data_IF_186929430282
#
_entry.id   IF_186929430282
#
_cell.length_a   1.000
_cell.length_b   1.000
_cell.length_c   1.000
_cell.angle_alpha   90.00
_cell.angle_beta   90.00
_cell.angle_gamma   90.00
#
_symmetry.space_group_name_H-M   'P 1'
#
loop_
_entity.id
_entity.type
_entity.pdbx_description
1 polymer ?
#
# COMPACT_ATOMS: atom_id res chain seq x y z
N UNK A 1 9.16 -5.49 -18.44
CA UNK A 1 9.05 -6.21 -17.02
C UNK A 1 9.45 -7.69 -17.42
N UNK A 2 10.16 -8.41 -16.26
CA UNK A 2 10.56 -9.35 -16.25
C UNK A 2 10.08 -10.48 -15.26
N UNK A 3 9.95 -11.67 -15.80
CA UNK A 3 9.43 -12.99 -14.76
C UNK A 3 9.65 -14.01 -15.98
N UNK A 4 9.03 -15.19 -15.78
CA UNK A 4 8.65 -15.49 -14.31
C UNK A 4 9.92 -15.68 -13.12
N UNK A 5 9.51 -15.22 -11.66
CA UNK A 5 10.16 -15.14 -11.02
C UNK A 5 10.95 -16.48 -10.35
N UNK A 6 11.57 -16.69 -10.19
CA UNK A 6 12.53 -18.03 -9.34
C UNK A 6 12.63 -17.81 -7.95
N UNK A 7 12.52 -18.12 -7.09
CA UNK A 7 12.68 -17.95 -5.48
C UNK A 7 13.43 -19.58 -4.78
N UNK A 8 14.65 -19.04 -4.38
CA UNK A 8 15.43 -20.17 -4.05
C UNK A 8 15.26 -19.93 -2.46
N UNK A 9 14.89 -20.78 -1.80
CA UNK A 9 15.49 -20.45 0.37
C UNK A 9 15.87 -22.13 0.53
N UNK A 10 17.12 -21.84 0.63
CA UNK A 10 18.07 -23.00 0.74
C UNK A 10 18.10 -23.65 -0.23
N UNK A 11 17.98 -25.04 -0.43
CA UNK A 11 18.02 -26.27 -1.04
C UNK A 11 16.70 -26.12 -2.25
N UNK A 12 16.11 -25.91 -1.71
CA UNK A 12 14.38 -25.53 -2.33
C UNK A 12 14.22 -24.23 -3.62
N UNK A 13 13.60 -24.35 -4.25
CA UNK A 13 13.36 -23.50 -5.90
C UNK A 13 11.80 -23.89 -6.05
N UNK A 14 11.58 -22.84 -6.22
CA UNK A 14 10.28 -22.72 -6.83
C UNK A 14 9.93 -21.32 -8.03
N UNK A 15 9.31 -21.57 -8.77
CA UNK A 15 8.95 -20.69 -10.10
C UNK A 15 7.76 -20.21 -9.97
N UNK A 16 7.25 -18.62 -9.81
CA UNK A 16 6.05 -17.79 -9.81
C UNK A 16 5.36 -17.08 -11.32
N UNK A 17 4.46 -16.98 -12.06
CA UNK A 17 4.34 -16.47 -12.61
C UNK A 17 4.12 -14.54 -12.55
N UNK A 18 4.88 -14.22 -11.50
CA UNK A 18 5.09 -13.12 -11.00
C UNK A 18 5.47 -12.32 -11.65
N UNK A 19 5.84 -10.64 -12.03
CA UNK A 19 6.79 -9.84 -12.30
C UNK A 19 6.94 -8.80 -12.21
N UNK A 20 8.52 -8.09 -12.15
CA UNK A 20 8.96 -7.14 -11.82
C UNK A 20 9.62 -6.30 -12.64
N UNK A 21 9.44 -4.96 -13.07
CA UNK A 21 10.13 -3.84 -13.56
C UNK A 21 11.99 -4.47 -13.83
N UNK A 22 12.03 -4.18 -15.23
CA UNK A 22 13.47 -4.63 -15.67
C UNK A 22 14.18 -2.88 -15.39
N UNK A 23 14.64 -3.04 -14.12
CA UNK A 23 15.22 -1.55 -13.95
C UNK A 23 15.68 -2.10 -11.98
N UNK A 24 17.10 -2.27 -12.11
CA UNK A 24 17.85 -2.19 -11.27
C UNK A 24 17.70 -1.64 -10.01
N UNK A 25 17.92 -0.53 -9.51
CA UNK A 25 16.90 0.51 -8.84
C UNK A 25 15.84 0.41 -7.81
N UNK A 26 14.90 -0.78 -8.86
CA UNK A 26 13.70 -1.18 -8.20
C UNK A 26 14.27 -2.78 -8.18
N UNK A 27 14.79 -3.03 -8.24
CA UNK A 27 14.99 -4.90 -7.94
C UNK A 27 13.84 -5.09 -6.66
N UNK A 28 13.68 -6.53 -6.94
CA UNK A 28 12.85 -7.28 -5.98
C UNK A 28 13.36 -6.98 -4.59
N UNK A 29 12.18 -6.80 -3.12
CA UNK A 29 13.01 -6.87 -2.05
C UNK A 29 12.47 -8.03 -1.09
N UNK A 30 13.48 -8.32 -0.78
CA UNK A 30 13.12 -9.69 0.39
C UNK A 30 13.50 -9.49 1.50
N UNK A 31 12.42 -10.25 2.28
CA UNK A 31 12.25 -9.63 4.19
C UNK A 31 11.83 -10.96 4.72
N UNK A 32 13.14 -11.46 5.74
CA UNK A 32 12.80 -12.90 6.35
C UNK A 32 12.06 -12.03 7.62
N UNK A 33 10.66 -12.44 7.91
CA UNK A 33 9.89 -11.74 9.31
C UNK A 33 9.17 -12.71 9.89
N UNK A 34 9.41 -13.19 11.01
CA UNK A 34 8.78 -13.82 11.89
C UNK A 34 6.67 -12.81 12.08
N UNK A 35 5.82 -12.91 11.06
CA UNK A 35 4.55 -12.74 10.79
C UNK A 35 3.44 -12.82 11.75
N UNK A 36 3.54 -14.75 11.69
CA UNK A 36 2.97 -14.93 12.73
C UNK A 36 3.00 -14.84 14.22
N UNK A 37 4.31 -14.86 14.87
CA UNK A 37 4.91 -14.71 16.40
C UNK A 37 4.98 -15.68 16.70
N UNK A 38 5.24 -17.10 15.69
CA UNK A 38 5.11 -18.52 16.03
C UNK A 38 7.01 -18.91 16.01
N UNK A 39 7.76 -18.37 15.86
CA UNK A 39 9.09 -18.67 15.99
C UNK A 39 9.76 -18.84 14.51
N UNK A 40 8.73 -19.04 13.77
CA UNK A 40 8.95 -19.55 12.26
C UNK A 40 8.80 -18.17 11.23
N UNK A 41 9.65 -17.64 10.38
CA UNK A 41 10.00 -16.60 9.66
C UNK A 41 9.41 -17.37 8.50
N UNK A 42 8.42 -16.06 7.63
CA UNK A 42 7.88 -16.07 6.09
C UNK A 42 9.20 -15.51 5.76
N UNK A 43 8.81 -15.80 3.95
CA UNK A 43 9.92 -14.53 3.37
C UNK A 43 8.56 -13.95 2.62
N UNK A 44 9.08 -12.81 2.84
CA UNK A 44 7.98 -11.14 2.35
C UNK A 44 8.88 -11.32 0.62
N UNK A 45 8.27 -10.91 -0.60
CA UNK A 45 9.11 -10.52 -1.41
C UNK A 45 8.50 -9.49 -2.34
N UNK A 46 8.77 -8.15 -2.35
CA UNK A 46 7.54 -6.97 -2.36
C UNK A 46 8.44 -6.61 -4.29
N UNK A 47 7.62 -6.50 -4.93
CA UNK A 47 7.89 -6.59 -6.44
C UNK A 47 7.79 -5.24 -6.70
N UNK A 48 8.38 -4.59 -7.44
CA UNK A 48 7.80 -3.00 -8.30
C UNK A 48 7.12 -3.73 -9.47
N UNK A 49 5.85 -2.93 -9.79
CA UNK A 49 5.01 -3.73 -10.85
C UNK A 49 4.83 -2.69 -11.61
N UNK A 50 5.07 -0.92 -11.17
CA UNK A 50 5.29 0.17 -12.15
C UNK A 50 5.62 1.20 -11.09
N UNK A 51 6.13 2.34 -11.65
CA UNK A 51 7.11 3.60 -11.40
C UNK A 51 7.07 4.65 -12.52
N UNK A 52 6.99 5.77 -12.31
CA UNK A 52 7.39 6.70 -13.29
C UNK A 52 6.74 8.49 -12.26
N UNK A 53 6.88 9.46 -12.57
CA UNK A 53 6.53 10.68 -12.08
C UNK A 53 4.74 10.49 -11.30
N UNK A 54 5.05 10.33 -10.06
CA UNK A 54 4.25 10.38 -9.25
C UNK A 54 3.43 8.55 -8.95
N UNK A 55 4.47 7.66 -9.32
CA UNK A 55 3.66 6.36 -9.64
C UNK A 55 4.61 5.89 -8.71
N UNK A 56 4.53 4.82 -7.79
CA UNK A 56 4.80 3.88 -7.64
C UNK A 56 4.04 2.57 -6.97
N UNK A 57 3.67 1.74 -7.65
CA UNK A 57 2.73 0.44 -7.79
C UNK A 57 3.60 -0.77 -7.29
N UNK A 58 3.24 -1.77 -6.56
CA UNK A 58 4.06 -2.82 -5.83
C UNK A 58 3.17 -3.92 -5.63
N UNK A 59 3.90 -5.32 -5.57
CA UNK A 59 3.22 -6.36 -5.28
C UNK A 59 4.00 -7.08 -4.47
N UNK A 60 3.01 -7.09 -2.98
CA UNK A 60 3.36 -8.43 -2.06
C UNK A 60 3.11 -10.05 -2.11
N UNK A 61 4.44 -10.52 -1.73
CA UNK A 61 3.79 -12.03 -1.86
C UNK A 61 4.40 -12.61 -0.48
N UNK A 62 4.31 -13.19 0.00
CA UNK A 62 4.32 -13.59 1.25
C UNK A 62 4.43 -15.29 1.69
N UNK A 63 5.58 -15.95 1.41
CA UNK A 63 6.09 -17.06 1.53
C UNK A 63 6.21 -18.01 2.90
N UNK A 64 5.38 -19.27 3.07
CA UNK A 64 6.18 -20.14 4.44
C UNK A 64 7.66 -20.74 3.22
N UNK A 65 8.31 -21.44 4.34
CA UNK A 65 9.69 -22.29 4.00
C UNK A 65 9.10 -23.19 2.99
N UNK A 66 7.87 -23.96 2.71
CA UNK A 66 7.63 -24.78 1.86
C UNK A 66 6.83 -24.28 0.29
N UNK A 67 7.33 -22.61 0.36
CA UNK A 67 6.64 -21.96 -1.14
C UNK A 67 5.35 -22.60 -0.66
N UNK A 68 4.26 -22.46 -0.37
CA UNK A 68 2.96 -21.83 0.64
C UNK A 68 3.10 -20.28 0.13
N UNK A 69 2.21 -20.17 -0.50
CA UNK A 69 1.94 -18.34 -0.55
C UNK A 69 0.69 -18.21 0.37
N UNK A 70 1.15 -17.29 0.99
CA UNK A 70 -0.22 -16.59 2.15
C UNK A 70 -0.45 -15.30 1.64
N UNK A 71 -2.34 -15.37 1.20
CA UNK A 71 -2.22 -14.13 0.27
C UNK A 71 -2.98 -13.08 1.25
N UNK A 72 -2.42 -11.93 0.52
CA UNK A 72 -2.66 -10.69 1.53
C UNK A 72 -4.35 -10.19 0.72
N UNK A 73 -5.15 -9.59 2.05
CA UNK A 73 -6.65 -8.88 1.31
C UNK A 73 -6.16 -7.83 0.69
N UNK A 74 -7.06 -7.78 -0.37
CA UNK A 74 -7.12 -6.23 -0.83
C UNK A 74 -6.79 -4.98 -0.30
N UNK A 75 -5.93 -4.56 0.19
CA UNK A 75 -5.92 -3.31 0.81
C UNK A 75 -6.62 -1.62 0.14
N UNK A 76 -7.26 -1.63 -0.99
CA UNK A 76 -7.63 -0.87 -1.57
C UNK A 76 -8.84 -0.74 -0.78
N UNK A 77 -10.01 -1.65 -1.31
CA UNK A 77 -10.61 -2.39 -0.62
C UNK A 77 -11.14 -2.03 0.89
N UNK A 78 -10.17 -2.52 1.43
CA UNK A 78 -9.94 -2.47 3.41
C UNK A 78 -9.87 -0.62 3.97
N UNK A 79 -8.98 -0.43 2.99
CA UNK A 79 -8.64 1.27 3.24
C UNK A 79 -9.93 2.45 3.30
N UNK A 80 -11.03 1.70 1.27
CA UNK A 80 -11.98 2.73 0.83
C UNK A 80 -13.06 2.22 1.99
N UNK A 81 -13.23 1.13 2.82
CA UNK A 81 -14.44 1.47 3.94
C UNK A 81 -14.00 1.80 5.08
N UNK A 82 -12.72 1.94 5.53
CA UNK A 82 -12.48 2.47 6.61
C UNK A 82 -12.27 4.36 6.46
N UNK A 83 -12.52 5.05 5.14
CA UNK A 83 -12.43 6.32 4.60
C UNK A 83 -14.15 6.67 4.66
N UNK A 84 -14.34 7.81 5.30
CA UNK A 84 -14.98 8.57 4.79
C UNK A 84 -14.44 10.40 4.57
N UNK A 85 -15.17 10.90 3.52
CA UNK A 85 -14.56 12.26 3.51
C UNK A 85 -15.74 13.04 3.44
N UNK A 86 -15.23 14.60 3.61
CA UNK A 86 -16.26 16.11 3.56
C UNK A 86 -15.73 16.77 2.66
N UNK A 87 -16.46 17.17 1.35
CA UNK A 87 -15.85 18.31 0.41
C UNK A 87 -16.75 19.79 0.82
N UNK A 88 -15.84 21.08 1.04
CA UNK A 88 -16.77 22.04 1.17
C UNK A 88 -16.14 23.19 0.39
N UNK A 89 -16.45 24.39 -0.24
CA UNK A 89 -15.96 25.12 -1.22
C UNK A 89 -16.48 26.41 -0.49
N UNK A 90 -15.83 27.43 0.15
CA UNK A 90 -15.65 28.98 0.43
C UNK A 90 -14.80 29.85 -0.37
N UNK A 91 -15.37 30.64 -0.69
CA UNK A 91 -14.57 32.06 -1.51
C UNK A 91 -13.66 31.91 -2.03
N UNK A 92 -13.64 30.66 -2.85
CA UNK A 92 -12.31 30.54 -3.68
C UNK A 92 -11.27 29.42 -3.00
N UNK A 93 -11.70 29.20 -1.67
CA UNK A 93 -11.27 27.66 -1.02
C UNK A 93 -11.55 26.48 -1.60
N UNK A 94 -11.16 25.45 -1.52
CA UNK A 94 -11.65 23.63 -1.45
C UNK A 94 -11.35 23.62 -0.11
N UNK A 95 -11.77 23.47 0.99
CA UNK A 95 -12.22 22.07 1.96
C UNK A 95 -11.86 20.72 1.78
N UNK A 96 -11.34 20.17 2.53
CA UNK A 96 -11.44 18.58 2.45
C UNK A 96 -11.47 17.77 3.70
N UNK A 97 -12.01 17.55 3.90
CA UNK A 97 -11.80 16.38 5.58
C UNK A 97 -11.59 14.94 5.14
N UNK A 98 -10.55 14.23 6.00
CA UNK A 98 -9.97 13.14 5.94
C UNK A 98 -10.76 12.22 6.77
N UNK A 99 -11.96 11.26 7.47
CA UNK A 99 -12.57 10.80 8.33
C UNK A 99 -11.92 8.96 8.54
N UNK A 100 -10.98 8.47 9.14
CA UNK A 100 -10.26 7.41 9.74
C UNK A 100 -10.82 7.14 10.37
N UNK A 101 -11.47 6.07 11.17
CA UNK A 101 -11.18 5.40 12.47
C UNK A 101 -11.95 6.73 13.79
N UNK A 102 -12.68 7.47 13.18
CA UNK A 102 -13.34 8.90 13.70
C UNK A 102 -12.28 9.88 13.90
N UNK A 103 -10.56 9.58 13.46
CA UNK A 103 -10.08 10.49 13.61
C UNK A 103 -9.89 11.46 12.07
N UNK A 104 -10.30 12.52 12.23
CA UNK A 104 -10.13 14.23 11.41
C UNK A 104 -9.20 14.80 10.91
N UNK A 105 -8.68 14.81 9.33
CA UNK A 105 -7.60 15.27 8.92
C UNK A 105 -8.34 16.45 7.76
N UNK A 106 -7.92 17.54 7.92
CA UNK A 106 -8.20 18.66 7.32
C UNK A 106 -7.40 19.00 6.56
N UNK A 107 -7.56 19.33 4.82
CA UNK A 107 -6.70 20.42 4.34
C UNK A 107 -7.22 21.21 3.62
N UNK A 108 -6.89 22.42 3.47
CA UNK A 108 -7.63 24.11 2.75
C UNK A 108 -6.59 24.03 1.73
N UNK A 109 -7.22 24.41 -0.13
CA UNK A 109 -6.31 24.33 -0.95
C UNK A 109 -6.94 25.47 -1.72
N UNK A 110 -6.42 26.72 -2.32
CA UNK A 110 -6.83 27.54 -2.93
C UNK A 110 -7.86 26.78 -4.20
N UNK A 111 -8.79 27.09 -4.67
CA UNK A 111 -9.27 26.58 -6.18
C UNK A 111 -7.89 26.25 -7.43
N UNK A 112 -7.71 27.04 -7.74
CA UNK A 112 -6.59 27.37 -8.57
C UNK A 112 -5.49 26.82 -8.20
N UNK A 113 -5.17 25.75 -7.05
CA UNK A 113 -3.84 25.19 -6.63
C UNK A 113 -3.84 24.14 -7.73
N UNK A 114 -5.15 23.80 -8.58
CA UNK A 114 -5.07 22.51 -9.48
C UNK A 114 -5.85 23.19 -10.21
N UNK A 115 -6.06 22.24 -11.94
CA UNK A 115 -6.93 22.68 -12.73
C UNK A 115 -8.18 21.60 -12.86
N UNK A 116 -7.82 20.67 -11.73
CA UNK A 116 -9.46 19.62 -11.91
C UNK A 116 -8.94 19.49 -10.34
N UNK A 117 -10.19 19.68 -9.72
CA UNK A 117 -10.22 19.00 -7.96
C UNK A 117 -11.26 18.08 -8.10
N UNK A 118 -11.01 16.60 -7.78
CA UNK A 118 -12.13 15.39 -7.50
C UNK A 118 -12.93 16.15 -6.38
N UNK A 119 -14.38 15.50 -6.56
CA UNK A 119 -15.53 15.17 -5.87
C UNK A 119 -15.84 14.46 -4.49
N UNK A 120 -14.99 13.97 -4.83
CA UNK A 120 -14.24 12.85 -3.48
C UNK A 120 -12.99 12.60 -3.23
N UNK A 121 -12.59 12.14 -1.88
CA UNK A 121 -10.94 11.58 -2.44
C UNK A 121 -11.00 10.22 -2.51
N UNK A 122 -9.89 10.07 -3.20
CA UNK A 122 -9.38 8.74 -4.25
C UNK A 122 -8.31 8.20 -3.98
N UNK A 123 -7.94 6.77 -3.39
CA UNK A 123 -7.24 6.16 -3.09
C UNK A 123 -6.67 5.48 -3.90
N UNK A 124 -5.06 5.93 -4.24
CA UNK A 124 -4.05 5.34 -5.84
C UNK A 124 -4.66 4.06 -5.39
N UNK A 125 -4.68 3.42 -6.83
CA UNK A 125 -4.09 1.80 -6.82
C UNK A 125 -2.62 1.58 -6.73
N UNK A 126 -1.96 2.33 -7.02
CA UNK A 126 -0.26 2.33 -6.99
C UNK A 126 0.17 2.12 -5.73
N UNK A 127 -0.37 0.59 -4.80
CA UNK A 127 -0.09 0.29 -3.85
C UNK A 127 1.29 0.39 -3.52
N UNK A 128 2.08 0.95 -2.42
CA UNK A 128 3.58 0.98 -2.11
C UNK A 128 3.46 -0.49 -0.64
N UNK A 129 3.98 -1.65 -0.87
CA UNK A 129 4.03 -2.45 0.34
C UNK A 129 5.22 -2.21 0.78
N UNK A 130 5.66 -2.36 2.73
CA UNK A 130 6.66 -2.65 3.20
C UNK A 130 6.33 -3.58 4.20
N UNK A 131 7.22 -3.90 5.00
CA UNK A 131 7.10 -4.82 6.27
C UNK A 131 8.09 -4.21 7.52
N UNK A 132 7.07 -3.72 8.28
CA UNK A 132 7.39 -3.27 9.47
C UNK A 132 6.60 -3.11 11.06
N UNK A 133 7.69 -3.82 11.83
CA UNK A 133 7.15 -4.48 13.00
C UNK A 133 6.32 -5.58 12.86
N UNK A 134 6.85 -6.53 12.13
CA UNK A 134 6.45 -7.65 11.99
C UNK A 134 4.71 -7.66 11.25
N UNK A 135 4.70 -6.52 10.56
CA UNK A 135 3.31 -6.32 9.60
C UNK A 135 3.72 -6.03 8.12
N UNK A 136 2.97 -7.03 7.58
CA UNK A 136 2.55 -6.05 5.97
C UNK A 136 1.72 -5.03 5.82
N UNK A 137 2.46 -3.47 5.51
CA UNK A 137 1.55 -2.39 5.30
C UNK A 137 1.66 -1.82 4.16
N UNK A 138 0.33 -1.22 3.66
CA UNK A 138 -0.37 -1.29 2.12
C UNK A 138 -0.53 0.56 2.69
N UNK A 139 0.38 0.99 1.19
CA UNK A 139 -0.01 2.66 1.55
C UNK A 139 -0.34 3.43 0.11
N UNK A 140 -1.42 3.71 0.50
CA UNK A 140 -2.23 4.43 -1.12
C UNK A 140 -2.24 6.01 -0.77
N UNK A 141 -1.66 6.29 -2.37
CA UNK A 141 -1.90 8.02 -1.93
C UNK A 141 -3.30 8.41 -1.93
N UNK A 142 -3.59 9.37 -0.84
CA UNK A 142 -4.87 10.27 -0.59
C UNK A 142 -5.20 11.17 -1.51
N UNK A 143 -5.70 10.97 -3.06
CA UNK A 143 -6.04 11.98 -4.37
C UNK A 143 -6.55 12.65 -4.22
N UNK A 144 -7.06 14.35 -3.61
CA UNK A 144 -7.95 15.13 -3.76
C UNK A 144 -8.14 16.05 -4.98
N UNK A 145 -7.47 15.93 -6.13
CA UNK A 145 -7.37 16.21 -7.33
C UNK A 145 -6.05 16.17 -8.23
N UNK A 146 -5.75 16.94 -9.54
CA UNK A 146 -4.83 16.19 -10.03
C UNK A 146 -3.19 16.81 -9.97
N UNK A 147 -2.44 15.95 -9.23
CA UNK A 147 -0.99 15.96 -8.59
C UNK A 147 -1.06 16.62 -6.67
N UNK A 148 -2.55 16.38 -6.65
CA UNK A 148 -2.39 16.78 -5.09
C UNK A 148 -2.86 16.05 -4.13
N UNK A 149 -1.93 15.61 -3.01
CA UNK A 149 -2.26 14.08 -2.18
C UNK A 149 -1.81 15.12 -1.23
N UNK A 150 -2.77 15.20 -0.04
CA UNK A 150 -1.91 15.82 1.02
C UNK A 150 -1.23 14.37 2.02
N UNK A 151 -1.64 13.64 2.04
CA UNK A 151 -0.80 12.30 2.42
C UNK A 151 -1.39 11.07 1.74
N UNK A 152 -1.32 9.91 2.65
CA UNK A 152 -1.38 8.48 2.49
C UNK A 152 -2.39 7.88 3.36
N UNK A 153 -3.17 7.16 2.82
CA UNK A 153 -3.59 5.94 3.70
C UNK A 153 -3.17 4.68 3.71
N UNK A 154 -2.33 4.54 5.25
CA UNK A 154 -2.12 2.87 5.23
C UNK A 154 -3.02 2.14 6.19
N UNK A 155 -3.02 1.01 5.24
CA UNK A 155 -3.69 -0.07 5.68
C UNK A 155 -2.64 -1.47 6.27
N UNK A 156 -2.55 -2.08 7.43
CA UNK A 156 -1.52 -2.82 8.09
C UNK A 156 -2.32 -4.31 8.28
N UNK A 157 -1.38 -5.18 8.41
CA UNK A 157 -2.11 -6.89 7.96
C UNK A 157 -0.84 -7.62 9.04
N UNK A 158 -1.26 -8.41 10.29
CA UNK A 158 -0.99 -9.46 11.28
C UNK A 158 -1.37 -10.75 10.16
N UNK A 159 -0.26 -11.36 9.84
CA UNK A 159 -0.55 -13.08 10.18
C UNK A 159 -1.46 -13.67 11.52
N UNK A 160 -2.36 -14.07 11.55
CA UNK A 160 -2.86 -14.49 12.50
C UNK A 160 -3.40 -16.24 12.12
N UNK A 161 -3.39 -17.04 12.68
CA UNK A 161 -3.62 -18.38 12.42
C UNK A 161 -3.55 -18.95 10.98
N UNK A 162 -2.76 -18.41 10.40
CA UNK A 162 -2.18 -18.84 9.18
C UNK A 162 -3.03 -17.75 8.53
N UNK A 163 -3.64 -16.77 8.32
CA UNK A 163 -4.21 -15.83 7.62
C UNK A 163 -3.65 -14.46 8.02
N UNK A 164 -4.24 -13.38 6.51
CA UNK A 164 -3.57 -12.20 7.40
C UNK A 164 -5.20 -11.49 7.82
N UNK A 165 -5.18 -10.71 8.40
CA UNK A 165 -5.94 -9.62 9.44
C UNK A 165 -5.56 -8.42 9.40
N UNK A 166 -6.53 -7.56 8.69
CA UNK A 166 -6.31 -6.02 9.16
C UNK A 166 -6.45 -5.72 10.55
N UNK A 167 -4.91 -5.53 10.60
CA UNK A 167 -4.56 -4.74 12.27
C UNK A 167 -5.12 -2.94 12.56
N UNK A 168 -4.86 -2.14 11.12
CA UNK A 168 -5.58 -1.16 11.52
C UNK A 168 -5.43 -0.59 9.92
N UNK A 169 -6.21 0.82 10.19
CA UNK A 169 -5.97 1.55 8.68
C UNK A 169 -5.72 3.40 9.27
N UNK A 170 -5.15 3.95 9.18
CA UNK A 170 -4.83 4.96 9.53
C UNK A 170 -3.91 6.02 8.29
N UNK A 171 -4.23 7.22 8.32
CA UNK A 171 -3.65 8.70 7.61
C UNK A 171 -2.34 8.51 8.21
N UNK A 172 -1.61 9.00 7.37
CA UNK A 172 -0.03 9.19 7.41
C UNK A 172 0.19 10.70 6.46
N UNK A 173 0.24 12.00 6.74
CA UNK A 173 0.38 13.35 6.60
C UNK A 173 1.70 13.29 5.54
N UNK A 174 1.93 13.85 3.93
CA UNK A 174 2.82 13.99 3.06
C UNK A 174 3.44 15.41 4.26
N UNK A 175 5.29 15.16 3.92
CA UNK A 175 5.93 15.82 4.35
C UNK A 175 6.34 17.32 3.07
#
# INVERSE_FOLDING_TARGET
>A
MYGPITVQWGELTHTYDWENVVNPTYAPELVLADLGRDGQEELVILLTTGYGTGVYASEAHVLQADFTEILLPDPLRDAEQAVSYTVADQEGMRNFTITINGENHSFTYQESDTGMWFDHVVLSNHIRHRVENGQVISSMAAELGHGVAPGRVEAAYELKDGQFVLAGVWFVEGV
#
